data_IF_266717309771
#
_entry.id   IF_266717309771
#
_cell.length_a   1.000
_cell.length_b   1.000
_cell.length_c   1.000
_cell.angle_alpha   90.00
_cell.angle_beta   90.00
_cell.angle_gamma   90.00
#
_symmetry.space_group_name_H-M   'P 1'
#
loop_
_entity.id
_entity.type
_entity.pdbx_description
1 polymer ?
#
# COMPACT_ATOMS: atom_id res chain seq x y z
N UNK A 1 62.37 -68.85 31.46
CA UNK A 1 62.54 -68.03 30.29
C UNK A 1 62.08 -66.33 30.69
N UNK A 2 62.61 -65.47 31.04
CA UNK A 2 64.05 -64.75 30.62
C UNK A 2 63.68 -63.40 29.45
N UNK A 3 64.32 -62.15 29.90
CA UNK A 3 63.16 -61.14 29.84
C UNK A 3 64.34 -59.92 29.21
N UNK A 4 63.95 -58.87 29.39
CA UNK A 4 64.38 -57.49 28.82
C UNK A 4 63.59 -57.23 27.19
N UNK A 5 64.57 -55.75 26.53
CA UNK A 5 64.33 -54.36 27.29
C UNK A 5 63.98 -53.78 25.75
N UNK A 6 63.97 -52.48 26.07
CA UNK A 6 64.23 -51.03 27.43
C UNK A 6 63.42 -49.91 27.19
N UNK A 7 62.83 -49.39 28.27
CA UNK A 7 62.81 -47.99 28.28
C UNK A 7 64.08 -47.28 28.22
N UNK A 8 63.91 -45.94 27.92
CA UNK A 8 65.19 -45.07 27.71
C UNK A 8 64.91 -43.82 28.49
N UNK A 9 65.56 -43.19 29.46
CA UNK A 9 65.94 -42.57 30.06
C UNK A 9 66.43 -41.43 29.76
N UNK A 10 65.69 -39.83 30.33
CA UNK A 10 66.67 -39.17 30.84
C UNK A 10 65.69 -37.99 31.14
N UNK A 11 65.32 -37.65 32.87
CA UNK A 11 66.12 -37.01 33.63
C UNK A 11 66.06 -35.04 33.82
N UNK A 12 64.70 -35.36 35.17
CA UNK A 12 64.33 -34.00 34.93
C UNK A 12 65.65 -33.72 36.06
N UNK A 13 66.41 -32.48 35.57
CA UNK A 13 67.02 -31.93 37.01
C UNK A 13 66.26 -30.69 37.40
N UNK A 14 66.24 -30.41 38.64
CA UNK A 14 65.79 -29.34 39.76
C UNK A 14 67.24 -28.71 40.17
N UNK A 15 67.19 -27.47 39.76
CA UNK A 15 67.70 -26.69 40.86
C UNK A 15 67.02 -25.33 40.79
N UNK A 16 67.69 -24.98 42.46
CA UNK A 16 66.96 -23.93 42.91
C UNK A 16 66.47 -22.71 42.57
N UNK A 17 65.87 -21.58 43.23
CA UNK A 17 65.54 -20.25 42.81
C UNK A 17 66.41 -19.71 43.41
N UNK A 18 67.46 -18.81 42.03
CA UNK A 18 67.94 -17.60 42.48
C UNK A 18 67.36 -16.02 42.15
N UNK A 19 67.78 -15.17 43.18
CA UNK A 19 66.65 -13.95 43.62
C UNK A 19 67.06 -12.77 42.15
N UNK A 20 65.84 -12.04 42.37
CA UNK A 20 65.20 -11.00 40.91
C UNK A 20 66.99 -10.34 41.12
N UNK A 21 67.09 -9.73 39.64
CA UNK A 21 67.59 -8.87 39.19
C UNK A 21 66.63 -8.05 38.44
N UNK A 22 66.54 -6.60 38.41
CA UNK A 22 65.36 -5.94 38.11
C UNK A 22 66.25 -5.46 36.67
N UNK A 23 65.59 -5.03 35.82
CA UNK A 23 64.99 -4.32 34.72
C UNK A 23 64.75 -3.14 34.52
N UNK A 24 65.20 -2.13 33.67
CA UNK A 24 64.36 -0.84 33.90
C UNK A 24 63.18 -0.67 33.18
N UNK A 25 61.98 -0.29 33.77
CA UNK A 25 60.70 -0.24 32.23
C UNK A 25 61.42 1.08 31.06
N UNK A 26 61.71 -0.03 30.52
CA UNK A 26 61.67 0.97 28.84
C UNK A 26 60.58 1.16 28.36
N UNK A 27 60.03 2.82 28.27
CA UNK A 27 58.87 3.28 27.81
C UNK A 27 58.71 2.93 26.15
N UNK A 28 58.15 2.01 26.26
CA UNK A 28 57.32 1.38 24.88
C UNK A 28 56.55 2.58 24.34
N UNK A 29 57.12 3.51 23.46
CA UNK A 29 56.60 4.31 22.61
C UNK A 29 55.96 3.80 21.75
N UNK A 30 54.79 3.47 21.35
CA UNK A 30 54.23 2.98 19.95
C UNK A 30 54.07 3.70 18.76
N UNK A 31 54.36 3.21 17.68
CA UNK A 31 54.53 4.11 16.87
C UNK A 31 53.10 4.62 16.09
N UNK A 32 53.18 5.88 15.90
CA UNK A 32 52.18 6.65 14.84
C UNK A 32 51.28 5.55 14.21
N UNK A 33 51.98 5.05 13.51
CA UNK A 33 51.47 3.40 12.26
C UNK A 33 51.05 2.42 13.19
N UNK A 34 51.36 2.14 14.16
CA UNK A 34 50.78 1.15 15.10
C UNK A 34 49.41 1.47 15.70
N UNK A 35 49.39 3.08 16.35
CA UNK A 35 47.90 3.76 17.11
C UNK A 35 46.75 3.53 15.82
N UNK A 36 47.37 4.12 14.60
CA UNK A 36 46.60 4.13 13.30
C UNK A 36 45.82 2.73 13.23
N UNK A 37 46.83 1.98 12.77
CA UNK A 37 46.33 0.22 13.12
C UNK A 37 45.62 -0.01 13.88
N UNK A 38 45.51 0.17 15.20
CA UNK A 38 44.69 -0.08 16.20
C UNK A 38 43.15 0.72 16.11
N UNK A 39 43.24 2.12 15.77
CA UNK A 39 42.30 2.50 15.53
C UNK A 39 41.42 2.07 14.59
N UNK A 40 41.75 1.17 13.72
CA UNK A 40 41.16 1.47 12.00
C UNK A 40 40.74 0.11 12.19
N UNK A 41 41.17 -0.65 13.21
CA UNK A 41 40.48 -2.18 13.97
C UNK A 41 39.86 -1.65 14.71
N UNK A 42 39.42 -0.85 15.79
CA UNK A 42 38.71 -0.34 16.53
C UNK A 42 37.51 0.50 15.82
N UNK A 43 37.69 0.96 15.17
CA UNK A 43 36.49 1.58 13.63
C UNK A 43 35.79 0.59 13.17
N UNK A 44 36.58 -0.55 12.24
CA UNK A 44 35.80 -1.72 11.88
C UNK A 44 35.24 -2.61 12.79
N UNK A 45 35.55 -3.00 13.71
CA UNK A 45 35.04 -3.67 15.41
C UNK A 45 33.67 -3.02 15.56
N UNK A 46 33.72 -1.86 15.50
CA UNK A 46 32.29 -1.07 15.82
C UNK A 46 31.29 -0.31 15.30
N UNK A 47 32.19 -0.25 13.67
CA UNK A 47 30.68 -0.35 12.51
C UNK A 47 30.55 -1.71 12.38
N UNK A 48 31.45 -2.54 12.22
CA UNK A 48 30.59 -4.33 12.59
C UNK A 48 29.50 -4.10 13.66
N UNK A 49 29.73 -4.32 14.60
CA UNK A 49 29.01 -3.89 16.19
C UNK A 49 27.83 -3.18 16.04
N UNK A 50 27.85 -1.80 15.32
CA UNK A 50 26.59 -1.23 14.80
C UNK A 50 25.69 -1.82 13.64
N UNK A 51 26.77 -2.37 12.61
CA UNK A 51 25.82 -3.37 12.18
C UNK A 51 24.73 -4.66 11.92
N UNK A 52 25.64 -5.18 13.13
CA UNK A 52 24.93 -6.23 14.23
C UNK A 52 24.07 -6.18 15.04
N UNK A 53 24.36 -5.46 15.59
CA UNK A 53 22.94 -4.58 16.85
C UNK A 53 22.48 -3.00 16.46
N UNK A 54 22.58 -2.98 15.56
CA UNK A 54 21.76 -1.59 14.94
C UNK A 54 21.04 -2.23 13.67
N UNK A 55 20.60 -3.65 13.49
CA UNK A 55 19.40 -4.32 12.83
C UNK A 55 18.41 -3.26 13.76
N UNK A 56 17.43 -3.06 13.57
CA UNK A 56 16.27 -2.64 13.93
C UNK A 56 15.99 -4.13 14.30
N UNK A 57 15.28 -4.30 15.67
CA UNK A 57 14.63 -5.33 16.05
C UNK A 57 13.37 -5.75 15.38
N UNK A 58 12.91 -6.77 14.29
CA UNK A 58 12.23 -7.20 13.73
C UNK A 58 10.80 -6.83 14.99
N UNK A 59 10.23 -5.31 14.58
CA UNK A 59 9.28 -4.78 14.64
C UNK A 59 7.80 -5.32 14.97
N UNK A 60 7.50 -5.53 16.23
CA UNK A 60 6.99 -6.55 16.96
C UNK A 60 5.40 -6.39 16.30
N UNK A 61 4.62 -7.47 15.83
CA UNK A 61 3.91 -7.90 14.49
C UNK A 61 3.20 -6.62 13.86
N UNK A 62 3.78 -5.94 12.79
CA UNK A 62 3.01 -5.08 12.18
C UNK A 62 1.55 -5.45 11.95
N UNK A 63 0.49 -4.44 12.41
CA UNK A 63 -0.69 -5.10 12.26
C UNK A 63 -0.67 -5.61 10.77
N UNK A 64 -1.48 -7.10 10.44
CA UNK A 64 -1.75 -7.07 9.48
C UNK A 64 -2.56 -6.72 8.65
N UNK A 65 -1.71 -6.23 7.39
CA UNK A 65 -2.59 -5.22 6.12
C UNK A 65 -4.24 -6.07 6.10
N UNK A 66 -4.90 -4.77 6.31
CA UNK A 66 -6.03 -5.19 6.24
C UNK A 66 -7.47 -5.05 4.67
N UNK A 67 -5.86 -4.45 3.85
CA UNK A 67 -5.77 -4.74 2.18
C UNK A 67 -5.26 -6.06 2.34
N UNK A 68 -5.38 -7.24 1.37
CA UNK A 68 -4.93 -8.73 0.98
C UNK A 68 -5.53 -9.07 -0.30
N UNK A 69 -4.55 -10.08 -1.08
CA UNK A 69 -4.89 -10.50 -2.35
C UNK A 69 -6.33 -11.35 -2.23
N UNK A 70 -6.85 -11.77 -1.31
CA UNK A 70 -8.29 -12.81 -1.27
C UNK A 70 -9.21 -11.88 -1.16
N UNK A 71 -9.58 -11.13 -0.03
CA UNK A 71 -10.53 -10.15 0.84
C UNK A 71 -10.59 -8.82 0.31
N UNK A 72 -9.44 -8.44 -0.73
CA UNK A 72 -9.21 -6.77 -0.86
C UNK A 72 -8.99 -6.29 0.57
N UNK A 73 -9.65 -4.82 0.30
CA UNK A 73 -10.01 -3.72 1.25
C UNK A 73 -10.45 -3.71 2.91
N UNK A 74 -10.51 -4.34 3.88
CA UNK A 74 -11.54 -4.45 5.26
C UNK A 74 -11.35 -3.67 6.08
N UNK A 75 -10.19 -2.74 5.80
CA UNK A 75 -10.06 -1.21 7.06
C UNK A 75 -11.19 -0.68 7.56
N UNK A 76 -11.74 -0.86 8.36
CA UNK A 76 -13.18 0.01 9.12
C UNK A 76 -14.15 -0.33 7.86
N UNK A 77 -14.63 -1.65 7.81
CA UNK A 77 -15.61 -1.83 6.81
C UNK A 77 -16.95 -1.33 7.06
N UNK A 78 -17.52 -0.80 7.97
CA UNK A 78 -18.79 -0.06 8.78
C UNK A 78 -18.29 1.37 8.14
N UNK A 79 -17.40 2.01 6.86
CA UNK A 79 -17.38 3.12 6.57
C UNK A 79 -17.22 3.18 5.33
N UNK A 80 -15.70 2.50 4.88
CA UNK A 80 -15.34 2.10 3.57
C UNK A 80 -15.75 1.45 2.55
N UNK A 81 -16.71 0.21 3.19
CA UNK A 81 -17.48 -0.13 2.15
C UNK A 81 -18.50 0.52 1.53
N UNK A 82 -18.99 1.55 2.14
CA UNK A 82 -20.00 2.98 1.85
C UNK A 82 -19.16 3.92 1.03
N UNK A 83 -18.28 3.70 0.00
CA UNK A 83 -17.98 4.78 -0.39
C UNK A 83 -18.32 5.15 -1.93
N UNK A 84 -19.24 3.97 -1.86
CA UNK A 84 -19.78 4.13 -3.89
C UNK A 84 -18.83 3.68 -4.39
N UNK A 85 -18.63 4.04 -5.77
CA UNK A 85 -17.45 4.00 -6.40
C UNK A 85 -16.24 4.46 -6.26
N UNK A 86 -15.74 4.89 -4.81
CA UNK A 86 -14.43 5.06 -4.80
C UNK A 86 -14.00 4.39 -3.34
N UNK A 87 -14.95 3.28 -2.93
CA UNK A 87 -14.85 1.96 -2.17
C UNK A 87 -13.54 1.24 -2.78
N UNK A 88 -12.09 1.21 -2.10
CA UNK A 88 -11.45 0.25 -2.74
C UNK A 88 -12.17 -1.12 -2.95
N UNK A 89 -11.17 -1.99 -3.31
CA UNK A 89 -12.08 -3.33 -3.47
C UNK A 89 -11.98 -4.41 -2.54
N UNK A 90 -13.06 -4.81 -2.07
CA UNK A 90 -13.70 -5.63 -1.44
C UNK A 90 -14.08 -6.77 -1.68
N UNK A 91 -13.91 -8.02 -1.47
CA UNK A 91 -14.80 -9.15 -1.35
C UNK A 91 -16.37 -9.17 -0.88
N UNK A 92 -17.35 -9.11 -1.22
CA UNK A 92 -18.26 -9.57 -1.07
C UNK A 92 -19.23 -11.14 -0.69
N UNK A 93 -19.31 -11.19 -0.30
CA UNK A 93 -20.24 -12.80 0.47
C UNK A 93 -21.04 -12.98 -0.22
N UNK A 94 -21.62 -14.25 -0.79
CA UNK A 94 -22.35 -14.84 -1.93
C UNK A 94 -22.67 -16.12 -0.84
N UNK A 95 -24.25 -16.90 -1.24
CA UNK A 95 -24.57 -17.32 -0.35
C UNK A 95 -24.20 -18.93 -1.22
N UNK A 96 -23.68 -18.90 -2.64
CA UNK A 96 -23.19 -19.69 -3.34
C UNK A 96 -21.67 -19.83 -3.33
N UNK A 97 -21.19 -20.80 -3.08
CA UNK A 97 -19.65 -20.72 -3.13
C UNK A 97 -18.81 -20.67 -4.77
N UNK A 98 -18.11 -19.72 -4.51
CA UNK A 98 -17.26 -19.47 -5.41
C UNK A 98 -16.19 -20.71 -6.12
N UNK A 99 -16.22 -21.66 -5.69
CA UNK A 99 -15.25 -22.70 -5.65
C UNK A 99 -15.74 -23.71 -6.92
N UNK A 100 -14.97 -24.10 -7.80
CA UNK A 100 -15.25 -25.41 -8.58
C UNK A 100 -15.84 -26.22 -8.09
N UNK A 101 -17.07 -27.06 -8.76
CA UNK A 101 -17.56 -27.96 -8.15
C UNK A 101 -16.82 -29.19 -8.19
N UNK A 102 -17.03 -29.72 -7.54
CA UNK A 102 -16.44 -31.26 -7.60
C UNK A 102 -16.64 -31.86 -9.13
N UNK A 103 -15.65 -32.44 -10.07
CA UNK A 103 -16.01 -33.05 -10.83
C UNK A 103 -16.00 -32.29 -12.20
N UNK A 104 -15.81 -30.66 -12.13
CA UNK A 104 -15.54 -29.66 -12.95
C UNK A 104 -14.15 -29.12 -13.64
N UNK A 105 -14.15 -29.10 -14.48
CA UNK A 105 -12.69 -28.38 -14.90
C UNK A 105 -13.21 -27.09 -15.47
N UNK A 106 -12.58 -25.54 -15.20
CA UNK A 106 -12.34 -24.47 -16.54
C UNK A 106 -11.62 -24.61 -17.31
N UNK A 107 -12.37 -24.02 -18.44
CA UNK A 107 -12.06 -24.65 -19.91
C UNK A 107 -11.93 -22.91 -20.26
N UNK A 108 -12.49 -22.22 -19.75
CA UNK A 108 -12.36 -20.69 -20.10
C UNK A 108 -12.31 -19.84 -18.86
N UNK A 109 -12.08 -18.43 -19.15
CA UNK A 109 -12.22 -17.80 -17.90
C UNK A 109 -11.97 -15.87 -19.00
N UNK A 110 -12.44 -15.17 -18.41
CA UNK A 110 -12.69 -13.73 -18.65
C UNK A 110 -12.90 -13.02 -17.26
N UNK A 111 -11.89 -12.13 -17.01
CA UNK A 111 -12.17 -11.05 -16.22
C UNK A 111 -12.13 -9.58 -16.71
N UNK A 112 -13.45 -8.39 -16.14
CA UNK A 112 -13.72 -8.20 -16.77
C UNK A 112 -13.18 -6.57 -15.56
N UNK A 113 -12.05 -5.63 -15.33
CA UNK A 113 -11.51 -4.79 -14.61
C UNK A 113 -12.04 -3.88 -14.35
N UNK A 114 -12.19 -2.90 -13.37
CA UNK A 114 -11.81 -1.26 -13.83
C UNK A 114 -10.71 -1.33 -13.31
N UNK A 115 -9.96 0.24 -13.48
CA UNK A 115 -9.11 0.87 -12.99
C UNK A 115 -8.66 0.92 -11.78
N UNK A 116 -7.59 0.80 -11.00
CA UNK A 116 -7.64 1.16 -9.34
C UNK A 116 -8.15 2.35 -9.02
N UNK A 117 -7.77 2.27 -7.36
CA UNK A 117 -8.18 3.37 -6.47
C UNK A 117 -6.93 4.45 -7.31
N UNK A 118 -7.63 5.89 -7.70
CA UNK A 118 -6.83 6.82 -8.18
C UNK A 118 -7.30 8.41 -7.28
N UNK A 119 -6.28 9.42 -7.57
CA UNK A 119 -6.28 10.64 -7.37
C UNK A 119 -7.96 11.57 -8.07
N UNK A 120 -8.62 12.44 -7.29
CA UNK A 120 -9.30 12.82 -8.11
C UNK A 120 -9.97 13.12 -9.29
N UNK A 121 -10.31 13.14 -10.41
CA UNK A 121 -9.92 14.11 -11.52
C UNK A 121 -9.70 15.55 -11.17
N UNK A 122 -9.34 16.18 -12.51
CA UNK A 122 -8.44 17.52 -12.42
C UNK A 122 -9.23 18.55 -11.98
N UNK A 123 -11.02 18.73 -12.45
CA UNK A 123 -11.61 19.49 -11.91
C UNK A 123 -11.81 18.92 -10.51
N UNK A 124 -11.87 18.19 -10.33
CA UNK A 124 -12.51 17.92 -8.89
C UNK A 124 -11.21 18.30 -7.65
N UNK A 125 -10.29 17.91 -8.19
CA UNK A 125 -8.58 18.67 -7.45
C UNK A 125 -8.71 19.75 -7.28
N UNK A 126 -9.10 20.87 -8.58
CA UNK A 126 -9.49 22.26 -8.05
C UNK A 126 -10.54 22.57 -7.59
N UNK A 127 -11.73 21.68 -7.45
CA UNK A 127 -13.15 22.05 -6.31
C UNK A 127 -12.81 21.85 -4.98
N UNK A 128 -12.01 20.40 -4.55
CA UNK A 128 -12.01 20.26 -3.50
C UNK A 128 -10.59 21.02 -2.73
N UNK A 129 -9.60 21.25 -3.53
CA UNK A 129 -9.08 22.46 -2.62
C UNK A 129 -9.65 23.51 -2.70
N UNK A 130 -10.51 24.23 -3.14
CA UNK A 130 -10.91 25.41 -2.87
C UNK A 130 -11.67 25.30 -2.24
N UNK A 131 -12.48 24.66 -1.76
CA UNK A 131 -13.18 24.15 -0.72
C UNK A 131 -12.47 24.11 1.19
N UNK A 132 -11.25 23.84 0.82
CA UNK A 132 -9.96 23.36 1.80
C UNK A 132 -9.05 25.44 2.10
N UNK A 133 -9.49 25.50 0.80
CA UNK A 133 -8.50 27.46 1.54
C UNK A 133 -9.85 28.38 1.61
N UNK A 134 -11.24 28.07 1.28
CA UNK A 134 -12.07 28.67 1.63
C UNK A 134 -12.40 28.09 3.25
N UNK A 135 -12.41 26.90 3.84
CA UNK A 135 -12.47 26.49 5.44
C UNK A 135 -11.32 27.10 6.18
N UNK A 136 -9.74 27.62 5.03
CA UNK A 136 -8.87 28.05 6.43
C UNK A 136 -8.98 29.48 6.52
N UNK A 137 -9.34 30.03 5.51
CA UNK A 137 -9.53 31.72 5.05
C UNK A 137 -10.62 32.04 6.43
N UNK A 138 -11.13 31.57 6.44
CA UNK A 138 -12.63 31.94 7.36
C UNK A 138 -12.73 31.25 8.48
N UNK A 139 -12.64 29.63 8.70
CA UNK A 139 -12.89 29.44 9.99
C UNK A 139 -11.60 30.00 11.12
N UNK A 140 -11.68 30.39 12.44
CA UNK A 140 -10.43 31.34 13.17
C UNK A 140 -9.83 30.05 13.63
N UNK A 141 -10.97 28.93 14.32
CA UNK A 141 -10.47 27.88 15.00
C UNK A 141 -11.10 26.70 14.68
N UNK A 142 -9.78 25.71 14.72
CA UNK A 142 -10.45 24.05 14.42
C UNK A 142 -9.84 23.35 15.94
N UNK A 143 -10.92 22.43 16.47
CA UNK A 143 -10.69 22.03 17.44
C UNK A 143 -11.40 20.59 17.26
N UNK A 144 -11.67 19.72 18.23
CA UNK A 144 -11.93 18.51 18.67
C UNK A 144 -11.61 17.69 16.95
N UNK A 145 -12.43 16.81 16.38
CA UNK A 145 -12.56 16.17 15.43
C UNK A 145 -12.13 17.10 13.79
N UNK A 146 -12.13 17.86 13.76
CA UNK A 146 -11.65 19.24 12.91
C UNK A 146 -10.16 19.58 13.17
N UNK A 147 -9.48 19.43 14.10
CA UNK A 147 -8.53 20.37 14.38
C UNK A 147 -7.67 20.27 13.19
N UNK A 148 -7.18 18.52 12.77
CA UNK A 148 -5.95 18.60 11.84
C UNK A 148 -6.13 19.38 10.57
N UNK A 149 -7.70 20.41 10.11
CA UNK A 149 -8.07 20.86 9.14
C UNK A 149 -7.61 22.67 9.45
N UNK A 150 -6.92 22.75 10.16
CA UNK A 150 -5.82 24.04 10.36
C UNK A 150 -4.52 23.81 9.69
N UNK A 151 -3.75 22.49 9.76
CA UNK A 151 -2.52 22.50 9.08
C UNK A 151 -3.10 21.65 7.70
N UNK A 152 -3.84 20.93 7.30
CA UNK A 152 -4.28 19.98 6.28
C UNK A 152 -3.56 21.10 5.08
N UNK A 153 -2.80 20.18 4.57
CA UNK A 153 -2.33 20.85 2.91
C UNK A 153 -2.70 19.97 1.88
N UNK A 154 -3.74 20.00 0.81
CA UNK A 154 -4.09 19.50 -0.20
C UNK A 154 -2.85 18.78 -0.87
N UNK A 155 -2.49 17.75 -1.10
CA UNK A 155 -1.23 16.95 -2.08
C UNK A 155 -1.60 16.20 -2.62
N UNK A 156 -2.98 16.04 -2.59
CA UNK A 156 -3.68 14.93 -3.65
C UNK A 156 -3.10 15.59 -4.83
N UNK A 157 -2.99 14.25 -6.59
CA UNK A 157 -2.74 14.57 -7.32
C UNK A 157 -3.79 14.80 -8.48
N UNK A 158 -4.05 14.16 -9.77
CA UNK A 158 -5.07 14.29 -10.56
C UNK A 158 -5.11 13.50 -11.75
N UNK A 159 -5.77 12.77 -11.84
CA UNK A 159 -6.61 11.79 -12.82
C UNK A 159 -5.80 10.09 -12.79
N UNK A 160 -4.48 10.30 -11.93
CA UNK A 160 -3.66 9.06 -12.54
C UNK A 160 -4.24 7.93 -11.13
N UNK A 161 -3.29 6.82 -10.96
CA UNK A 161 -3.10 5.77 -10.38
C UNK A 161 -2.54 6.42 -8.82
N UNK A 162 -3.50 5.72 -7.75
CA UNK A 162 -2.33 5.77 -6.22
C UNK A 162 -1.50 4.85 -6.43
N UNK A 163 -0.17 4.78 -6.10
CA UNK A 163 0.26 4.01 -5.32
C UNK A 163 -0.59 2.42 -4.89
N UNK A 164 -1.27 2.83 -3.78
CA UNK A 164 -2.30 1.80 -3.18
C UNK A 164 -3.12 1.10 -4.65
N UNK A 165 -3.99 1.98 -5.77
CA UNK A 165 -4.72 1.74 -6.84
C UNK A 165 -3.39 0.45 -7.65
N UNK A 166 -2.62 0.75 -7.72
CA UNK A 166 -1.59 0.23 -8.45
C UNK A 166 -1.11 -0.94 -8.23
N UNK A 167 -1.12 -1.30 -7.01
CA UNK A 167 -1.16 -2.61 -5.50
C UNK A 167 -2.29 -3.31 -5.69
N UNK A 168 -3.94 -2.85 -5.94
CA UNK A 168 -4.76 -3.36 -6.17
C UNK A 168 -4.87 -3.88 -7.18
N UNK A 169 -4.11 -3.70 -8.71
CA UNK A 169 -4.27 -4.56 -9.94
C UNK A 169 -3.25 -5.35 -9.70
N UNK A 170 -1.88 -5.38 -8.72
CA UNK A 170 -0.80 -6.43 -8.45
C UNK A 170 -1.87 -7.23 -8.15
N UNK A 171 -2.56 -7.32 -7.11
CA UNK A 171 -2.90 -8.07 -6.38
C UNK A 171 -4.20 -8.74 -6.86
N UNK A 172 -5.25 -8.41 -7.44
CA UNK A 172 -5.88 -8.85 -8.94
C UNK A 172 -5.86 -9.50 -9.94
N UNK A 173 -4.25 -9.34 -9.98
CA UNK A 173 -3.42 -9.98 -10.94
C UNK A 173 -3.22 -11.46 -10.20
N UNK A 174 -2.56 -11.55 -9.51
CA UNK A 174 -2.13 -12.75 -8.20
C UNK A 174 -3.25 -13.87 -8.29
N UNK A 175 -4.58 -12.86 -7.53
CA UNK A 175 -5.72 -13.45 -7.31
C UNK A 175 -6.52 -14.05 -8.46
N UNK A 176 -6.20 -13.68 -9.31
CA UNK A 176 -6.88 -14.37 -11.17
C UNK A 176 -6.02 -15.32 -11.37
N UNK A 177 -4.17 -15.37 -11.23
CA UNK A 177 -3.52 -16.47 -11.21
C UNK A 177 -4.09 -17.76 -10.39
N UNK A 178 -3.91 -17.48 -9.33
CA UNK A 178 -3.80 -18.72 -8.12
C UNK A 178 -5.65 -19.09 -8.54
N UNK A 179 -6.68 -18.34 -8.52
CA UNK A 179 -8.22 -18.62 -9.01
C UNK A 179 -8.07 -19.77 -10.49
N UNK A 180 -7.25 -19.36 -11.31
CA UNK A 180 -7.34 -19.71 -12.64
C UNK A 180 -6.15 -20.75 -12.92
N UNK A 181 -5.36 -21.10 -11.59
CA UNK A 181 -3.98 -21.53 -11.83
C UNK A 181 -4.18 -23.01 -13.19
N UNK A 182 -4.76 -23.82 -12.63
CA UNK A 182 -4.78 -24.49 -14.01
C UNK A 182 -4.70 -24.14 -15.50
N UNK A 183 -5.15 -23.34 -15.76
CA UNK A 183 -5.26 -22.74 -17.40
C UNK A 183 -4.05 -21.65 -17.25
N UNK A 184 -3.58 -20.94 -16.01
CA UNK A 184 -2.74 -20.20 -16.03
C UNK A 184 -1.45 -20.06 -16.30
N UNK A 185 -1.44 -21.12 -15.71
CA UNK A 185 0.05 -21.84 -15.78
C UNK A 185 0.52 -22.31 -16.97
N UNK A 186 -0.47 -22.93 -17.98
CA UNK A 186 0.17 -23.24 -19.25
C UNK A 186 -0.70 -22.04 -20.86
N UNK A 187 -1.13 -21.01 -20.49
CA UNK A 187 -1.72 -20.02 -21.11
C UNK A 187 -0.82 -18.65 -21.03
N UNK A 188 -0.78 -18.08 -22.21
CA UNK A 188 -1.01 -16.56 -22.00
C UNK A 188 -2.12 -15.97 -22.25
N UNK A 189 -2.01 -14.86 -21.49
CA UNK A 189 -3.81 -13.84 -21.46
C UNK A 189 -3.55 -12.95 -22.51
N UNK A 190 -4.48 -12.79 -23.45
CA UNK A 190 -5.04 -12.23 -24.58
C UNK A 190 -5.67 -10.81 -23.11
N UNK A 191 -4.55 -9.55 -23.62
CA UNK A 191 -5.02 -8.24 -22.77
C UNK A 191 -6.00 -7.10 -23.51
N UNK A 192 -7.03 -6.77 -23.24
CA UNK A 192 -7.26 -5.17 -23.89
C UNK A 192 -7.27 -3.97 -22.55
N UNK A 193 -7.20 -2.91 -22.97
CA UNK A 193 -7.85 -2.04 -22.36
C UNK A 193 -8.03 -0.98 -22.60
N UNK A 194 -9.04 0.27 -22.24
CA UNK A 194 -9.74 1.25 -22.53
C UNK A 194 -8.30 2.19 -22.94
N UNK A 195 -8.42 3.61 -23.57
CA UNK A 195 -7.34 4.16 -23.98
C UNK A 195 -6.72 4.91 -22.92
N UNK A 196 -8.20 4.99 -21.59
CA UNK A 196 -7.67 6.04 -20.52
C UNK A 196 -6.30 5.69 -19.88
N UNK A 197 -5.19 6.65 -19.50
CA UNK A 197 -4.57 6.22 -18.91
C UNK A 197 -4.09 5.22 -17.98
N UNK A 198 -4.76 5.89 -16.52
CA UNK A 198 -5.25 4.85 -15.13
C UNK A 198 -5.36 3.62 -15.95
N UNK A 199 -6.32 3.30 -17.09
CA UNK A 199 -6.93 1.98 -17.26
C UNK A 199 -5.77 0.85 -17.91
N UNK A 200 -4.82 1.61 -18.86
CA UNK A 200 -3.94 0.65 -19.56
C UNK A 200 -2.56 0.77 -18.26
N UNK A 201 -2.28 1.81 -17.51
CA UNK A 201 -1.84 1.37 -15.80
C UNK A 201 -2.02 0.52 -15.51
N UNK A 202 -3.49 0.33 -15.16
CA UNK A 202 -4.24 -1.10 -14.62
C UNK A 202 -4.18 -1.87 -14.99
N UNK A 203 -4.11 -2.03 -16.52
CA UNK A 203 -3.71 -2.96 -17.16
C UNK A 203 -2.30 -3.73 -16.95
N UNK A 204 -0.92 -2.59 -16.87
CA UNK A 204 0.21 -3.13 -16.74
C UNK A 204 0.26 -3.33 -15.24
N UNK A 205 0.03 -3.04 -14.74
CA UNK A 205 -0.09 -3.60 -12.61
C UNK A 205 -0.73 -5.19 -13.03
N UNK A 206 -1.74 -5.20 -13.13
CA UNK A 206 -2.27 -6.92 -13.43
C UNK A 206 -1.36 -7.76 -14.09
N UNK A 207 -0.84 -7.26 -15.53
CA UNK A 207 -0.21 -8.13 -15.76
C UNK A 207 0.82 -8.46 -15.38
N UNK A 208 1.69 -7.51 -14.48
CA UNK A 208 2.73 -7.30 -13.38
C UNK A 208 2.19 -8.43 -12.35
N UNK A 209 1.38 -8.04 -11.79
CA UNK A 209 0.84 -9.42 -10.52
C UNK A 209 0.81 -10.65 -11.16
N UNK A 210 -0.34 -10.69 -12.09
CA UNK A 210 -0.28 -12.35 -12.49
C UNK A 210 0.97 -12.73 -13.21
N UNK A 211 2.10 -12.18 -14.05
CA UNK A 211 3.14 -13.05 -13.79
C UNK A 211 4.43 -13.40 -12.98
N UNK A 212 4.27 -11.99 -11.98
CA UNK A 212 4.61 -12.67 -10.69
C UNK A 212 4.18 -13.88 -9.88
N UNK A 213 3.13 -13.89 -10.06
CA UNK A 213 2.63 -15.51 -9.94
C UNK A 213 2.59 -16.34 -10.46
N UNK A 214 2.42 -16.66 -11.66
CA UNK A 214 3.30 -17.48 -12.46
C UNK A 214 4.28 -17.95 -12.48
N UNK A 215 5.51 -16.71 -12.17
CA UNK A 215 6.72 -17.08 -11.71
C UNK A 215 7.16 -18.41 -10.52
N UNK A 216 6.43 -17.47 -9.66
CA UNK A 216 6.17 -18.38 -8.43
C UNK A 216 5.80 -19.71 -8.16
N UNK A 217 4.92 -20.33 -9.31
CA UNK A 217 4.71 -21.42 -9.45
C UNK A 217 5.92 -22.31 -9.96
N UNK A 218 5.93 -23.52 -9.41
CA UNK A 218 6.90 -24.08 -9.76
C UNK A 218 6.67 -25.33 -10.63
N UNK A 219 5.10 -25.52 -10.63
CA UNK A 219 4.57 -26.31 -12.20
C UNK A 219 5.20 -25.29 -13.71
N UNK A 220 5.28 -23.79 -13.26
CA UNK A 220 5.77 -23.38 -14.48
C UNK A 220 6.90 -23.33 -14.36
N UNK A 221 7.44 -24.56 -15.04
CA UNK A 221 9.29 -25.00 -14.87
C UNK A 221 9.94 -24.26 -16.08
N UNK A 222 9.14 -22.69 -16.87
CA UNK A 222 9.68 -21.61 -17.77
C UNK A 222 10.00 -20.59 -17.61
N UNK A 223 10.44 -20.17 -18.12
CA UNK A 223 10.62 -18.36 -18.06
C UNK A 223 9.54 -17.75 -18.93
N UNK A 224 8.55 -17.61 -18.45
CA UNK A 224 6.85 -16.85 -19.23
C UNK A 224 7.95 -15.91 -19.95
N UNK A 225 8.64 -16.29 -21.40
CA UNK A 225 8.76 -15.49 -22.40
C UNK A 225 7.98 -15.10 -23.37
N UNK A 226 6.56 -15.47 -22.59
CA UNK A 226 5.53 -14.31 -23.36
C UNK A 226 5.31 -12.62 -22.84
N UNK A 227 6.24 -12.60 -21.30
CA UNK A 227 5.80 -11.13 -20.75
C UNK A 227 7.13 -10.20 -21.64
N UNK A 228 6.57 -9.11 -21.82
CA UNK A 228 6.02 -8.30 -21.02
C UNK A 228 4.72 -8.75 -22.45
N UNK A 229 3.37 -8.90 -21.92
CA UNK A 229 1.74 -9.72 -22.77
C UNK A 229 1.53 -8.49 -23.24
N UNK A 230 1.38 -8.23 -24.34
CA UNK A 230 0.73 -7.09 -25.48
C UNK A 230 -0.54 -6.86 -24.82
N UNK A 231 -0.80 -5.73 -24.65
CA UNK A 231 -2.18 -4.77 -24.87
C UNK A 231 -2.64 -4.09 -25.83
N UNK A 232 -3.89 -4.57 -26.34
CA UNK A 232 -4.36 -4.16 -26.73
C UNK A 232 -5.50 -2.99 -26.14
N UNK A 233 -4.82 -1.51 -26.61
CA UNK A 233 -5.29 -0.53 -26.42
C UNK A 233 -6.83 -0.09 -27.50
N UNK A 234 -7.75 0.15 -26.64
CA UNK A 234 -9.30 0.57 -27.44
C UNK A 234 -9.26 2.21 -27.17
N UNK A 235 -9.50 2.92 -28.07
CA UNK A 235 -9.84 4.23 -27.87
C UNK A 235 -11.31 4.38 -27.01
N UNK A 236 -11.32 5.71 -26.40
CA UNK A 236 -12.36 6.05 -25.73
C UNK A 236 -13.04 6.86 -27.16
N UNK A 237 -14.50 6.45 -27.16
CA UNK A 237 -15.01 7.48 -28.35
C UNK A 237 -16.49 7.66 -27.86
N UNK A 238 -17.19 8.71 -27.81
CA UNK A 238 -18.64 9.15 -27.54
C UNK A 238 -19.00 8.73 -28.82
N UNK A 239 -19.69 7.48 -28.78
CA UNK A 239 -20.64 7.05 -29.91
C UNK A 239 -22.17 7.04 -29.74
N UNK A 240 -22.68 7.85 -28.56
CA UNK A 240 -24.06 7.92 -28.35
C UNK A 240 -24.44 9.58 -28.29
N UNK A 241 -24.54 10.47 -28.83
CA UNK A 241 -25.23 11.80 -28.87
C UNK A 241 -26.35 11.98 -28.19
N UNK A 242 -26.92 11.01 -27.96
CA UNK A 242 -28.26 11.28 -27.68
C UNK A 242 -28.72 10.86 -26.21
N UNK A 243 -27.92 10.16 -25.69
CA UNK A 243 -27.61 9.82 -24.48
C UNK A 243 -26.67 10.91 -23.81
N UNK A 244 -25.49 11.04 -24.05
CA UNK A 244 -24.42 12.27 -23.73
C UNK A 244 -25.35 13.52 -23.93
N UNK A 245 -25.77 13.76 -25.03
CA UNK A 245 -26.28 15.43 -25.11
C UNK A 245 -28.18 15.61 -25.35
N UNK A 246 -28.50 14.60 -25.25
CA UNK A 246 -30.60 14.37 -25.37
C UNK A 246 -30.80 14.83 -23.89
N UNK A 247 -31.95 14.78 -23.64
CA UNK A 247 -33.12 14.89 -22.69
C UNK A 247 -32.16 14.44 -21.22
N UNK A 248 -31.83 13.23 -21.49
CA UNK A 248 -31.63 11.84 -20.10
C UNK A 248 -30.04 12.61 -20.20
N UNK A 249 -29.05 13.33 -20.46
CA UNK A 249 -28.32 13.51 -19.85
C UNK A 249 -27.66 14.11 -18.74
N UNK A 250 -28.75 14.29 -18.21
CA UNK A 250 -29.05 15.04 -16.59
C UNK A 250 -29.83 14.36 -15.89
N UNK A 251 -30.29 12.89 -16.25
CA UNK A 251 -30.51 12.39 -15.05
C UNK A 251 -30.20 11.44 -13.76
N UNK A 252 -28.68 11.36 -13.88
CA UNK A 252 -27.94 11.03 -12.85
C UNK A 252 -27.69 12.22 -11.69
N UNK A 253 -27.39 13.74 -12.75
CA UNK A 253 -27.11 14.67 -11.93
C UNK A 253 -28.25 15.48 -11.36
N UNK A 254 -29.44 15.05 -11.62
CA UNK A 254 -30.84 15.78 -10.87
C UNK A 254 -31.20 14.42 -9.71
N UNK A 255 -31.11 13.57 -9.95
CA UNK A 255 -31.32 12.22 -8.84
C UNK A 255 -30.04 12.58 -7.55
N UNK A 256 -28.99 12.45 -8.08
CA UNK A 256 -27.75 13.35 -6.69
C UNK A 256 -28.21 14.63 -6.38
N UNK A 257 -28.48 15.54 -6.72
CA UNK A 257 -29.24 16.62 -6.32
C UNK A 257 -30.37 16.76 -5.31
N UNK A 258 -31.43 16.14 -5.98
CA UNK A 258 -32.71 15.56 -4.92
C UNK A 258 -31.96 14.55 -4.03
N UNK A 259 -31.62 13.81 -4.05
CA UNK A 259 -30.39 12.84 -2.82
C UNK A 259 -29.94 13.66 -2.05
N UNK A 260 -28.90 14.26 -2.50
CA UNK A 260 -28.58 15.27 -1.30
C UNK A 260 -29.33 16.28 -0.85
N UNK A 261 -30.43 16.89 -1.28
CA UNK A 261 -31.23 17.80 -0.56
C UNK A 261 -31.70 17.10 0.49
N UNK A 262 -31.83 15.40 0.62
CA UNK A 262 -32.60 15.23 2.00
C UNK A 262 -30.97 14.60 2.91
N UNK A 263 -30.29 14.34 2.61
CA UNK A 263 -29.29 13.67 3.83
C UNK A 263 -28.05 15.00 4.03
N UNK A 264 -28.03 15.41 3.45
CA UNK A 264 -26.61 16.69 3.65
C UNK A 264 -26.93 17.72 4.44
N UNK A 265 -28.14 18.68 4.59
CA UNK A 265 -28.14 19.37 5.45
C UNK A 265 -28.24 19.56 6.77
N UNK A 266 -28.59 18.19 7.72
CA UNK A 266 -28.25 18.23 8.76
C UNK A 266 -26.85 18.13 8.78
N UNK A 267 -26.16 17.03 8.24
CA UNK A 267 -24.65 17.17 7.86
C UNK A 267 -23.99 18.79 8.32
N UNK A 268 -24.41 19.18 7.29
CA UNK A 268 -23.86 20.86 6.69
C UNK A 268 -24.05 21.64 7.73
N UNK A 269 -25.39 21.78 8.54
CA UNK A 269 -25.74 22.31 9.94
C UNK A 269 -25.12 22.21 11.02
N UNK A 270 -24.55 20.62 11.01
CA UNK A 270 -23.58 20.08 12.31
C UNK A 270 -22.21 21.16 11.94
N UNK A 271 -21.43 20.56 10.64
CA UNK A 271 -20.12 21.08 10.38
C UNK A 271 -20.54 22.84 9.95
N UNK A 272 -20.85 23.46 9.89
CA UNK A 272 -21.42 24.96 10.20
C UNK A 272 -21.12 25.57 11.23
N UNK A 273 -21.68 24.61 12.57
CA UNK A 273 -22.07 25.24 13.95
C UNK A 273 -20.54 24.98 14.32
N UNK A 274 -20.53 23.76 14.07
CA UNK A 274 -18.64 23.64 14.57
C UNK A 274 -17.66 24.24 14.07
N UNK A 275 -17.73 24.58 13.46
CA UNK A 275 -17.18 25.83 12.35
C UNK A 275 -16.99 27.15 12.01
N UNK A 276 -17.62 27.86 12.87
CA UNK A 276 -17.88 29.53 12.70
C UNK A 276 -16.76 29.85 11.51
N UNK A 277 -17.75 30.80 10.82
CA UNK A 277 -17.15 31.12 9.53
C UNK A 277 -17.15 29.94 7.94
N UNK A 278 -17.31 29.00 8.60
CA UNK A 278 -17.24 27.87 7.08
C UNK A 278 -17.84 28.40 6.21
N UNK A 279 -19.28 28.45 6.60
CA UNK A 279 -20.50 28.57 5.62
C UNK A 279 -20.36 27.70 4.25
N UNK A 280 -19.95 26.85 4.55
CA UNK A 280 -20.33 25.30 3.55
C UNK A 280 -21.20 25.38 3.05
N UNK A 281 -21.97 24.90 1.51
CA UNK A 281 -23.27 24.55 0.93
C UNK A 281 -22.95 22.88 0.73
N UNK A 282 -24.28 22.73 0.09
CA UNK A 282 -24.76 21.51 0.01
C UNK A 282 -23.36 20.60 -0.89
N UNK A 283 -23.14 21.12 -1.50
CA UNK A 283 -22.02 20.52 -2.50
C UNK A 283 -20.63 20.39 -1.95
N UNK A 284 -20.23 21.23 -0.91
CA UNK A 284 -19.39 21.81 -0.36
C UNK A 284 -18.84 20.57 0.88
N UNK A 285 -19.88 19.96 1.09
CA UNK A 285 -20.32 19.06 2.37
C UNK A 285 -20.07 17.83 1.56
N UNK A 286 -20.28 17.45 0.49
CA UNK A 286 -20.07 16.37 -0.31
C UNK A 286 -18.65 16.30 -0.56
N UNK A 287 -18.00 17.69 -0.86
CA UNK A 287 -16.90 17.77 -1.19
C UNK A 287 -16.37 17.62 0.58
N UNK A 288 -15.90 16.95 1.19
CA UNK A 288 -15.91 17.19 2.92
C UNK A 288 -15.70 15.58 3.02
N UNK A 289 -16.86 14.92 2.05
CA UNK A 289 -17.07 13.62 2.30
C UNK A 289 -16.29 13.36 1.40
N UNK A 290 -15.91 12.95 -0.24
CA UNK A 290 -15.09 13.12 -0.67
C UNK A 290 -13.77 12.54 -0.92
N UNK A 291 -13.71 13.60 0.06
CA UNK A 291 -12.10 13.83 0.69
C UNK A 291 -11.58 12.81 1.47
N UNK A 292 -12.34 11.81 2.02
CA UNK A 292 -12.65 10.63 2.87
C UNK A 292 -11.34 9.78 2.06
N UNK A 293 -12.03 8.91 1.17
CA UNK A 293 -12.01 7.99 0.51
C UNK A 293 -10.63 8.39 -0.12
N UNK A 294 -10.40 9.54 -0.77
CA UNK A 294 -9.41 9.99 -1.72
C UNK A 294 -7.92 10.43 -1.02
N UNK A 295 -8.07 10.13 0.36
CA UNK A 295 -6.99 10.90 1.37
C UNK A 295 -6.76 9.46 1.77
N UNK A 296 -7.51 8.39 2.22
CA UNK A 296 -7.30 7.19 2.57
C UNK A 296 -6.46 6.40 1.52
N UNK A 297 -7.01 6.52 0.13
CA UNK A 297 -6.21 5.67 -1.28
C UNK A 297 -4.65 6.71 -1.48
N UNK A 298 -4.55 7.83 -1.17
CA UNK A 298 -3.58 8.38 -1.16
C UNK A 298 -2.60 8.14 -0.22
N UNK A 299 -2.77 7.56 0.95
CA UNK A 299 -1.63 6.47 2.01
C UNK A 299 -1.17 5.18 1.57
N UNK A 300 -0.26 4.91 1.07
CA UNK A 300 0.18 3.35 0.28
C UNK A 300 -0.52 2.32 0.91
N UNK A 301 -0.73 2.20 2.28
CA UNK A 301 -0.80 1.47 2.65
C UNK A 301 -3.00 1.46 3.28
N UNK A 302 -3.44 2.17 2.38
CA UNK A 302 -4.90 2.75 2.57
C UNK A 302 -5.33 2.74 4.03
N UNK A 303 -4.61 3.55 4.75
CA UNK A 303 -4.67 4.16 5.70
C UNK A 303 -5.59 5.50 6.28
N UNK A 304 -7.18 4.66 6.64
CA UNK A 304 -8.16 5.72 6.77
C UNK A 304 -7.83 7.34 6.84
N UNK A 305 -8.66 8.42 6.30
CA UNK A 305 -8.41 9.67 6.56
C UNK A 305 -9.11 10.22 7.65
N UNK A 306 -8.58 11.52 8.39
CA UNK A 306 -9.10 11.88 9.67
C UNK A 306 -10.39 12.66 9.35
N UNK A 307 -10.86 12.84 7.39
CA UNK A 307 -12.08 13.39 7.11
C UNK A 307 -13.14 12.60 7.34
N UNK A 308 -12.71 11.09 7.46
CA UNK A 308 -13.84 10.14 7.20
C UNK A 308 -14.71 9.88 8.89
N UNK A 309 -14.20 10.65 9.50
CA UNK A 309 -14.51 10.61 11.30
C UNK A 309 -15.21 11.97 11.61
N UNK A 310 -15.26 12.75 10.39
CA UNK A 310 -16.55 13.93 10.64
C UNK A 310 -17.62 13.89 10.34
N UNK A 311 -17.93 12.24 9.49
CA UNK A 311 -19.14 11.64 9.37
C UNK A 311 -20.01 10.71 10.58
N UNK A 312 -21.39 10.24 10.31
CA UNK A 312 -21.55 9.08 11.07
C UNK A 312 -21.42 7.99 10.25
N UNK A 313 -21.42 6.67 10.52
CA UNK A 313 -21.50 5.46 10.03
C UNK A 313 -22.61 5.79 9.29
N UNK A 314 -24.05 6.32 9.53
CA UNK A 314 -25.25 6.49 9.01
C UNK A 314 -25.34 7.30 8.07
N UNK A 315 -24.54 8.13 8.24
CA UNK A 315 -24.27 9.03 6.96
C UNK A 315 -23.37 8.34 5.87
N UNK A 316 -22.55 7.35 6.32
CA UNK A 316 -21.55 7.40 5.05
C UNK A 316 -22.87 6.50 4.52
N UNK A 317 -23.69 5.28 5.05
CA UNK A 317 -24.44 4.73 4.60
C UNK A 317 -25.86 5.70 3.67
N UNK A 318 -25.62 7.03 3.79
CA UNK A 318 -26.16 7.93 2.91
C UNK A 318 -25.77 8.12 1.83
N UNK A 319 -24.24 8.06 1.65
CA UNK A 319 -23.49 8.38 1.01
C UNK A 319 -23.26 7.50 -0.75
N UNK A 320 -22.53 5.83 0.03
CA UNK A 320 -22.27 5.10 -0.79
C UNK A 320 -23.19 4.20 -1.07
#
# INVERSE_FOLDING_TARGET
>A
MGPRQLFANQEHKYVALGEHKERPLTDRRWSKSFLLFITTITLVAFAALVFIFGRPSPHGDAPASCDTIYHGYQCQNDISHYWGQYSPYFLVPSDISDDVPNGCSITFAQILSRHGARDPTASKTAQYNATIHKLQANVKNFTGPYAFLADYEYRLGADQLTVFGQQELVNSGIKYYDRYKELASRLVPFVRSSGQARVVESAQNWTQGFHAAKLANQVSKYADAAYPYPIVVIPETDVCNAFENGSDGNIASKAQAQWAAVFIPPIRTRINAALPGANLTVMETVHMMDLCPFNTVASPNGTISGFCALFTEEEWHQYG
#
